data_IF_484733032791
#
_entry.id   IF_484733032791
#
_cell.length_a   1.000
_cell.length_b   1.000
_cell.length_c   1.000
_cell.angle_alpha   90.00
_cell.angle_beta   90.00
_cell.angle_gamma   90.00
#
_symmetry.space_group_name_H-M   'P 1'
#
loop_
_entity.id
_entity.type
_entity.pdbx_description
1 polymer ?
#
# COMPACT_ATOMS: atom_id res chain seq x y z
N UNK A 1 -4.18 -42.80 -1.98
CA UNK A 1 -3.63 -41.43 -0.84
C UNK A 1 -3.71 -40.30 -2.73
N UNK A 2 -4.08 -39.35 -2.65
CA UNK A 2 -3.87 -38.06 -3.99
C UNK A 2 -3.25 -36.70 -2.92
N UNK A 3 -2.12 -36.57 -3.71
CA UNK A 3 -1.40 -35.15 -3.69
C UNK A 3 -2.48 -34.00 -4.24
N UNK A 4 -3.58 -34.18 -4.11
CA UNK A 4 -4.04 -33.15 -4.98
C UNK A 4 -3.90 -31.83 -4.38
N UNK A 5 -2.69 -30.81 -4.82
CA UNK A 5 -3.03 -29.10 -5.30
C UNK A 5 -2.63 -28.60 -3.85
N UNK A 6 -1.87 -28.30 -3.23
CA UNK A 6 -1.76 -26.65 -2.38
C UNK A 6 -1.92 -25.66 -3.46
N UNK A 7 -3.57 -25.82 -3.14
CA UNK A 7 -4.02 -24.11 -3.40
C UNK A 7 -2.91 -22.83 -3.21
N UNK A 8 -2.00 -22.46 -3.65
CA UNK A 8 -1.44 -21.24 -3.38
C UNK A 8 -2.57 -20.22 -3.36
N UNK A 9 -3.15 -20.32 -2.64
CA UNK A 9 -4.32 -19.00 -2.11
C UNK A 9 -3.33 -17.84 -1.94
N UNK A 10 -3.27 -16.94 -3.36
CA UNK A 10 -2.79 -15.46 -3.66
C UNK A 10 -3.60 -14.95 -2.27
N UNK A 11 -2.85 -14.52 -0.63
CA UNK A 11 -3.23 -14.32 0.23
C UNK A 11 -3.82 -12.67 -0.66
N UNK A 12 -4.93 -12.27 -0.41
CA UNK A 12 -5.45 -10.88 -0.63
C UNK A 12 -4.56 -9.54 0.19
N UNK A 13 -3.58 -9.00 -0.94
CA UNK A 13 -2.68 -8.01 -0.21
C UNK A 13 -3.10 -6.45 -0.95
N UNK A 14 -2.90 -5.79 -0.37
CA UNK A 14 -2.87 -4.13 -0.56
C UNK A 14 -1.76 -3.57 -0.21
N UNK A 15 -1.67 -3.06 -1.27
CA UNK A 15 0.06 -1.45 -1.13
C UNK A 15 -1.03 -0.24 -0.84
N UNK A 16 -1.01 0.40 0.15
CA UNK A 16 -1.24 1.83 -0.17
C UNK A 16 -0.04 2.94 -0.36
N UNK A 17 -0.01 3.32 -1.42
CA UNK A 17 1.39 4.24 -1.77
C UNK A 17 0.95 5.50 -1.10
N UNK A 18 2.15 6.56 -0.83
CA UNK A 18 2.06 8.16 -0.95
C UNK A 18 1.18 8.59 -1.40
N UNK A 19 0.20 9.82 -0.79
CA UNK A 19 -0.29 10.29 -1.83
C UNK A 19 1.08 11.60 -1.92
N UNK A 20 0.71 12.56 -3.30
CA UNK A 20 1.61 12.97 -3.52
C UNK A 20 1.00 14.58 -3.18
N UNK A 21 1.21 15.19 -2.50
CA UNK A 21 0.93 16.61 -2.13
C UNK A 21 0.94 17.44 -3.68
N UNK A 22 -0.15 17.69 -4.06
CA UNK A 22 -0.25 18.54 -5.14
C UNK A 22 -0.62 20.15 -4.67
N UNK A 23 -0.18 20.57 -3.94
CA UNK A 23 -0.62 22.06 -3.46
C UNK A 23 0.72 23.07 -3.58
N UNK A 24 0.49 23.82 -3.80
CA UNK A 24 1.96 24.70 -3.84
C UNK A 24 3.03 24.87 -2.31
N UNK A 25 2.52 24.62 -1.91
CA UNK A 25 2.74 24.25 -0.38
C UNK A 25 2.81 23.41 0.31
N UNK A 26 4.50 23.34 0.52
CA UNK A 26 5.51 21.74 1.14
C UNK A 26 4.94 21.65 2.58
N UNK A 27 4.01 22.51 3.28
CA UNK A 27 3.81 22.05 4.52
C UNK A 27 2.60 20.88 4.50
N UNK A 28 1.79 21.19 3.40
CA UNK A 28 0.71 20.48 3.09
C UNK A 28 1.26 18.82 3.08
N UNK A 29 2.76 18.49 3.19
CA UNK A 29 2.99 17.17 3.18
C UNK A 29 2.74 16.60 3.70
N UNK A 30 2.60 16.87 5.04
CA UNK A 30 2.43 16.29 6.36
C UNK A 30 0.88 15.33 6.31
N UNK A 31 0.27 16.61 5.81
CA UNK A 31 -1.35 16.03 5.84
C UNK A 31 -1.19 14.83 4.51
N UNK A 32 -0.32 14.70 3.41
CA UNK A 32 -0.91 13.51 2.54
C UNK A 32 -0.19 12.60 2.75
N UNK A 33 0.69 12.68 3.80
CA UNK A 33 1.53 11.75 4.71
C UNK A 33 0.43 10.77 5.64
N UNK A 34 -0.59 11.62 6.10
CA UNK A 34 -1.36 11.53 7.53
C UNK A 34 -2.41 10.97 6.66
N UNK A 35 -3.32 11.44 6.00
CA UNK A 35 -4.00 10.16 5.09
C UNK A 35 -3.90 9.10 4.70
N UNK A 36 -2.41 9.16 4.09
CA UNK A 36 -1.46 7.95 3.69
C UNK A 36 -1.50 6.76 4.86
N UNK A 37 -1.37 6.96 6.07
CA UNK A 37 -1.11 6.69 7.08
C UNK A 37 -2.51 5.40 7.71
N UNK A 38 -3.55 6.79 7.82
CA UNK A 38 -4.69 6.63 8.15
C UNK A 38 -5.38 5.69 7.26
N UNK A 39 -5.54 5.27 5.70
CA UNK A 39 -5.86 4.69 5.28
C UNK A 39 -4.82 3.29 4.91
N UNK A 40 -3.74 2.93 5.44
CA UNK A 40 -3.16 2.00 5.75
C UNK A 40 -3.17 1.02 7.01
N UNK A 41 -3.95 1.99 8.10
CA UNK A 41 -4.35 1.80 9.61
C UNK A 41 -6.15 0.91 9.32
N UNK A 42 -6.47 2.13 8.82
CA UNK A 42 -7.70 1.61 8.48
C UNK A 42 -8.64 0.05 7.73
N UNK A 43 -6.96 -0.12 6.49
CA UNK A 43 -7.01 -1.23 5.71
C UNK A 43 -6.76 -2.36 6.68
N UNK A 44 -6.00 -1.95 7.82
CA UNK A 44 -5.48 -3.45 8.89
C UNK A 44 -6.46 -4.32 9.86
N UNK A 45 -7.49 -3.73 9.66
CA UNK A 45 -8.70 -3.77 10.69
C UNK A 45 -9.26 -4.97 9.60
N UNK A 46 -9.28 -5.37 8.27
CA UNK A 46 -10.05 -6.06 7.60
C UNK A 46 -9.52 -7.42 7.52
N UNK A 47 -10.14 -8.56 7.97
CA UNK A 47 -9.91 -9.89 8.28
C UNK A 47 -9.82 -10.79 6.67
N UNK A 48 -8.18 -11.23 6.96
CA UNK A 48 -8.16 -11.87 5.66
C UNK A 48 -7.78 -10.97 4.33
N UNK A 49 -7.04 -9.44 4.66
CA UNK A 49 -6.83 -8.67 4.11
C UNK A 49 -5.34 -8.97 4.63
N UNK A 50 -3.60 -8.71 3.49
CA UNK A 50 -2.72 -8.40 3.61
C UNK A 50 -1.94 -6.95 3.80
N UNK A 51 -2.24 -6.07 4.79
CA UNK A 51 -1.71 -5.01 4.52
C UNK A 51 -0.21 -4.79 4.60
N UNK A 52 0.28 -4.61 2.97
CA UNK A 52 1.76 -3.90 3.28
C UNK A 52 2.28 -2.64 4.38
N UNK A 53 3.29 -2.78 4.82
CA UNK A 53 3.71 -2.10 5.98
C UNK A 53 3.84 -0.85 5.47
N UNK A 54 3.86 0.16 6.21
CA UNK A 54 3.94 1.63 6.13
C UNK A 54 5.76 1.89 5.41
N UNK A 55 6.37 1.82 6.15
CA UNK A 55 7.88 1.54 5.61
C UNK A 55 8.09 0.99 4.35
N UNK A 56 7.58 -0.02 3.61
CA UNK A 56 7.28 -0.38 2.11
C UNK A 56 7.15 0.39 1.20
N UNK A 57 5.60 0.95 1.61
CA UNK A 57 5.41 1.70 0.72
C UNK A 57 5.54 3.11 0.43
N UNK A 58 6.71 3.55 1.81
CA UNK A 58 7.10 5.14 1.86
C UNK A 58 7.99 4.72 1.22
N UNK A 59 8.63 3.89 0.78
CA UNK A 59 10.20 3.42 -0.27
C UNK A 59 9.65 3.41 -1.58
N UNK A 60 8.82 4.12 -2.04
CA UNK A 60 8.02 4.60 -3.23
C UNK A 60 7.79 6.23 -3.04
N UNK A 61 7.84 6.89 -2.03
CA UNK A 61 7.04 8.04 -2.40
C UNK A 61 8.72 8.86 -2.86
N UNK A 62 7.85 10.09 -3.25
CA UNK A 62 9.04 11.05 -4.47
C UNK A 62 9.46 10.30 -5.39
N UNK A 63 9.25 8.75 -5.89
CA UNK A 63 9.63 8.01 -7.26
C UNK A 63 8.90 7.94 -8.25
N UNK A 64 9.27 8.48 -9.56
CA UNK A 64 8.78 8.88 -10.85
C UNK A 64 9.05 7.57 -11.07
N UNK A 65 8.04 6.59 -10.57
CA UNK A 65 7.91 4.75 -11.25
C UNK A 65 6.61 4.29 -11.34
N UNK A 66 6.14 4.25 -12.42
CA UNK A 66 4.65 4.04 -13.12
C UNK A 66 4.06 2.96 -11.98
N UNK A 67 3.02 3.44 -11.54
CA UNK A 67 2.48 2.76 -10.55
C UNK A 67 1.73 1.02 -11.20
N UNK A 68 1.84 1.45 -12.27
CA UNK A 68 0.93 0.15 -13.26
C UNK A 68 1.96 -0.91 -12.87
N UNK A 69 3.45 -0.80 -12.70
CA UNK A 69 4.68 -1.56 -12.78
C UNK A 69 4.68 -1.88 -11.14
N UNK A 70 4.18 -1.42 -10.21
CA UNK A 70 4.01 -1.89 -8.82
C UNK A 70 3.06 -2.89 -8.23
N UNK A 71 1.78 -2.60 -9.11
CA UNK A 71 0.61 -3.55 -8.34
C UNK A 71 0.87 -4.26 -9.27
N UNK A 72 1.30 -4.91 -10.57
CA UNK A 72 1.04 -5.65 -11.76
C UNK A 72 1.65 -7.17 -11.14
#
# INVERSE_FOLDING_TARGET
MNPQQIKSYSSKSIAVLPFMNMSADPDNEYFSDGITEEIINALTTVRGLKVIARTSSFAFKNKNIDVRTIGS
#
